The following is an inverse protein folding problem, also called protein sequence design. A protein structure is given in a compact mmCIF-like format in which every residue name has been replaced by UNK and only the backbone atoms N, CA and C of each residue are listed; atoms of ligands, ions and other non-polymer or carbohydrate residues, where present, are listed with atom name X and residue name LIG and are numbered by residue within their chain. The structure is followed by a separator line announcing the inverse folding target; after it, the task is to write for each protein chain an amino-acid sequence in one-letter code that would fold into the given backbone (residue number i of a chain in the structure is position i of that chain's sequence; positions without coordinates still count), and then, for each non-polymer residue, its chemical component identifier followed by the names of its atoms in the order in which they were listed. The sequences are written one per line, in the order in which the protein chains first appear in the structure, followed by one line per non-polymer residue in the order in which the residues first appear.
data_IF_400950393646
#
_entry.id   IF_400950393646
#
_cell.length_a   1.000
_cell.length_b   1.000
_cell.length_c   1.000
_cell.angle_alpha   90.00
_cell.angle_beta   90.00
_cell.angle_gamma   90.00
#
_symmetry.space_group_name_H-M   'P 1'
#
loop_
_entity.id
_entity.type
_entity.pdbx_description
1 polymer ?
#
# COMPACT_ATOMS: atom_id res chain seq x y z
N UNK A 1 19.59 5.25 -11.54
CA UNK A 1 18.05 4.52 -11.18
C UNK A 1 16.98 5.26 -10.98
N UNK A 2 16.43 5.92 -11.65
CA UNK A 2 14.78 6.27 -10.95
C UNK A 2 14.20 5.62 -10.55
N UNK A 3 13.57 6.44 -9.52
CA UNK A 3 12.85 5.93 -8.35
C UNK A 3 10.91 6.44 -8.86
N UNK A 4 10.94 6.71 -9.74
CA UNK A 4 9.50 6.64 -10.84
C UNK A 4 9.23 5.87 -11.43
N UNK A 5 8.06 5.64 -12.18
CA UNK A 5 7.53 4.63 -12.53
C UNK A 5 7.75 5.14 -14.29
N UNK A 6 8.42 4.77 -15.16
CA UNK A 6 8.64 5.09 -16.44
C UNK A 6 7.83 4.24 -17.40
N UNK A 7 7.19 4.35 -18.46
CA UNK A 7 6.75 3.92 -19.73
C UNK A 7 7.27 4.65 -20.88
N UNK A 8 7.62 3.84 -21.80
CA UNK A 8 8.42 3.62 -22.92
C UNK A 8 8.56 5.80 -23.49
N UNK A 9 7.53 6.54 -23.26
CA UNK A 9 7.67 7.25 -23.82
C UNK A 9 7.25 8.36 -22.75
N UNK A 10 7.12 8.39 -21.74
CA UNK A 10 6.65 9.03 -20.78
C UNK A 10 6.94 8.50 -19.13
N UNK A 11 7.52 9.89 -18.65
CA UNK A 11 7.85 9.85 -17.32
C UNK A 11 6.49 10.32 -16.63
N UNK A 12 5.79 10.06 -15.66
CA UNK A 12 4.83 10.18 -14.84
C UNK A 12 4.93 10.21 -13.11
N UNK A 13 4.11 11.30 -12.56
CA UNK A 13 4.95 11.31 -11.38
C UNK A 13 3.49 11.59 -10.81
N UNK A 14 2.53 10.17 -10.61
CA UNK A 14 1.20 10.60 -9.92
C UNK A 14 1.13 9.77 -8.55
N UNK A 15 1.32 10.61 -7.48
CA UNK A 15 1.78 10.03 -6.28
C UNK A 15 0.02 10.67 -5.06
N UNK A 16 -0.57 9.06 -4.37
CA UNK A 16 -1.53 9.18 -3.44
C UNK A 16 -0.92 9.07 -2.44
N UNK A 17 -1.69 9.70 -1.20
CA UNK A 17 -2.08 8.91 -0.10
C UNK A 17 -3.31 8.40 0.06
N UNK A 18 -3.37 7.20 0.31
CA UNK A 18 -3.92 5.87 0.71
C UNK A 18 -4.55 5.64 2.40
N UNK A 19 -5.98 5.91 2.61
CA UNK A 19 -5.76 5.35 4.03
C UNK A 19 -7.01 4.47 4.03
N UNK A 20 -6.76 2.99 4.34
CA UNK A 20 -8.09 2.26 4.12
C UNK A 20 -8.02 1.83 5.61
N UNK A 21 -9.48 1.43 6.50
CA UNK A 21 -9.71 1.60 7.65
C UNK A 21 -9.88 -0.06 7.40
N UNK A 22 -9.52 -0.68 8.72
CA UNK A 22 -10.66 -2.28 8.46
C UNK A 22 -11.90 -2.47 8.91
N UNK A 23 -12.53 -3.16 8.39
CA UNK A 23 -14.44 -3.15 8.90
C UNK A 23 -14.09 -3.28 9.90
N UNK A 24 -15.27 -2.50 9.96
CA UNK A 24 -15.76 -2.39 11.61
C UNK A 24 -14.82 -1.46 12.61
N UNK A 25 -13.91 -0.91 12.12
CA UNK A 25 -12.58 -0.27 12.58
C UNK A 25 -11.89 -1.16 13.72
N UNK A 26 -12.22 -2.28 13.73
CA UNK A 26 -11.91 -3.61 14.40
C UNK A 26 -10.15 -3.41 14.41
N UNK A 27 -9.61 -3.79 15.65
CA UNK A 27 -7.98 -4.02 15.73
C UNK A 27 -7.33 -5.16 15.61
N UNK A 28 -7.82 -5.63 14.27
CA UNK A 28 -7.18 -6.91 13.56
C UNK A 28 -5.82 -6.85 12.57
N UNK A 29 -5.06 -5.63 12.73
CA UNK A 29 -3.69 -5.77 12.33
C UNK A 29 -2.70 -5.57 13.28
N UNK A 30 -1.99 -6.86 13.58
CA UNK A 30 -1.20 -6.91 14.39
C UNK A 30 0.29 -7.39 13.57
N UNK A 31 1.30 -8.03 14.54
CA UNK A 31 2.30 -8.14 13.59
C UNK A 31 2.70 -9.11 12.50
N UNK A 32 1.53 -9.98 12.79
CA UNK A 32 1.57 -11.34 11.34
C UNK A 32 0.49 -10.41 10.27
N UNK A 33 0.10 -9.92 10.69
CA UNK A 33 -1.06 -9.36 9.65
C UNK A 33 -0.48 -8.00 8.71
N UNK A 34 0.54 -7.80 9.77
CA UNK A 34 1.37 -6.37 9.02
C UNK A 34 2.31 -7.26 8.04
N UNK A 35 3.13 -8.07 8.47
CA UNK A 35 4.17 -8.70 7.66
C UNK A 35 3.43 -9.42 6.46
N UNK A 36 2.17 -9.76 6.43
CA UNK A 36 1.82 -10.72 5.30
C UNK A 36 1.30 -9.62 4.24
N UNK A 37 0.93 -8.32 4.67
CA UNK A 37 0.04 -6.97 4.06
C UNK A 37 1.28 -6.45 3.41
N UNK A 38 2.33 -6.62 3.64
CA UNK A 38 3.79 -5.92 3.57
C UNK A 38 4.78 -6.79 2.14
N UNK A 39 4.30 -7.92 2.43
CA UNK A 39 4.72 -9.28 1.44
C UNK A 39 3.87 -9.13 -0.06
N UNK A 40 2.53 -8.78 0.51
CA UNK A 40 1.26 -8.69 -0.40
C UNK A 40 1.79 -7.66 -1.08
N UNK A 41 1.72 -6.50 -0.68
CA UNK A 41 2.42 -5.31 -1.71
C UNK A 41 3.46 -5.45 -2.36
N UNK A 42 4.71 -5.99 -2.05
CA UNK A 42 5.31 -6.53 -2.66
C UNK A 42 5.06 -7.28 -4.05
N UNK A 43 4.76 -8.15 -4.13
CA UNK A 43 3.90 -9.28 -4.89
C UNK A 43 2.99 -7.91 -5.91
N UNK A 44 2.11 -7.52 -5.25
CA UNK A 44 1.22 -6.45 -6.32
C UNK A 44 2.16 -5.43 -6.89
N UNK A 45 3.26 -4.70 -6.77
CA UNK A 45 3.88 -3.84 -7.70
C UNK A 45 4.88 -4.89 -8.66
N UNK A 46 4.78 -6.19 -8.59
CA UNK A 46 5.65 -7.38 -9.35
C UNK A 46 4.29 -7.19 -10.56
N UNK A 47 3.52 -6.64 -10.21
CA UNK A 47 2.31 -7.48 -11.33
C UNK A 47 1.35 -6.39 -11.73
N UNK A 48 1.27 -5.42 -11.43
CA UNK A 48 0.96 -3.82 -11.81
C UNK A 48 1.91 -3.36 -12.01
N UNK A 49 1.21 -1.81 -12.34
CA UNK A 49 2.22 -0.82 -12.61
C UNK A 49 1.82 0.82 -11.36
N UNK A 50 2.69 0.03 -10.47
CA UNK A 50 2.00 1.10 -9.13
C UNK A 50 3.19 0.58 -8.43
N UNK A 51 3.85 0.96 -6.95
CA UNK A 51 4.77 1.03 -6.15
C UNK A 51 4.57 2.04 -4.91
N UNK A 52 4.44 1.24 -4.09
CA UNK A 52 4.38 1.83 -2.68
C UNK A 52 5.70 2.12 -2.13
N UNK A 53 5.85 3.46 -2.41
CA UNK A 53 6.63 4.49 -1.67
C UNK A 53 6.45 3.98 0.19
N UNK A 54 5.68 4.03 0.50
CA UNK A 54 5.41 3.81 2.19
C UNK A 54 4.12 3.07 2.52
N UNK A 55 4.37 2.51 3.80
CA UNK A 55 3.13 1.91 4.34
C UNK A 55 3.19 1.92 6.20
N UNK A 56 2.35 2.13 6.35
CA UNK A 56 2.38 2.73 7.62
C UNK A 56 1.25 2.09 8.44
N UNK A 57 0.98 0.96 9.19
CA UNK A 57 -0.04 0.46 9.99
C UNK A 57 -0.05 0.75 11.22
N UNK A 58 -1.56 1.02 11.69
CA UNK A 58 -2.30 1.20 12.94
C UNK A 58 -2.96 -0.30 13.19
N UNK A 59 -3.37 -0.36 14.46
CA UNK A 59 -4.04 -1.84 14.71
C UNK A 59 -5.43 -1.79 13.82
N UNK A 60 -6.12 -0.64 13.83
CA UNK A 60 -7.56 -0.78 12.04
C UNK A 60 -7.13 0.10 11.34
N UNK A 61 -6.11 0.91 11.37
CA UNK A 61 -5.97 1.05 9.32
C UNK A 61 -4.33 1.13 9.13
N UNK A 62 -4.74 1.46 7.57
CA UNK A 62 -3.35 1.20 7.02
C UNK A 62 -3.42 2.68 6.42
N UNK A 63 -2.34 3.01 6.41
CA UNK A 63 -2.27 4.24 5.12
C UNK A 63 -0.38 4.10 4.39
N UNK A 64 -0.85 4.40 2.64
CA UNK A 64 0.10 3.64 2.01
C UNK A 64 0.81 5.49 1.32
N UNK A 65 1.12 5.08 1.07
CA UNK A 65 2.18 6.53 -0.12
C UNK A 65 2.35 5.54 -1.32
N UNK A 66 1.80 5.56 -2.70
CA UNK A 66 1.95 5.15 -3.77
C UNK A 66 2.12 5.70 -4.88
N UNK A 67 3.03 5.32 -5.69
CA UNK A 67 2.97 6.09 -7.09
C UNK A 67 2.56 5.06 -8.24
N UNK A 68 1.61 5.46 -8.99
CA UNK A 68 0.56 5.37 -9.62
C UNK A 68 1.05 5.62 -11.19
N UNK A 69 -0.11 5.18 -11.94
CA UNK A 69 0.17 5.74 -13.39
C UNK A 69 -0.98 6.17 -14.19
N UNK A 70 -1.03 7.00 -15.39
CA UNK A 70 -2.12 7.35 -15.37
C UNK A 70 -3.19 6.26 -16.06
N UNK A 71 -3.44 5.25 -16.89
CA UNK A 71 -4.07 4.14 -17.41
C UNK A 71 -4.65 4.02 -15.59
N UNK A 72 -4.63 4.41 -14.14
CA UNK A 72 -5.33 3.55 -12.78
C UNK A 72 -5.96 4.70 -12.82
N UNK A 73 -7.67 4.51 -12.36
CA UNK A 73 -8.12 5.33 -12.14
C UNK A 73 -8.04 5.32 -10.50
N UNK A 74 -8.60 6.34 -9.31
CA UNK A 74 -8.12 6.22 -8.53
C UNK A 74 -9.23 4.83 -7.87
N UNK A 75 -10.32 4.61 -8.32
CA UNK A 75 -10.98 3.61 -7.92
C UNK A 75 -10.53 2.33 -8.15
N UNK A 76 -9.93 2.12 -9.60
CA UNK A 76 -8.87 1.34 -9.74
C UNK A 76 -7.93 0.42 -8.78
N UNK A 77 -7.53 1.69 -8.41
CA UNK A 77 -5.58 1.24 -7.62
C UNK A 77 -6.40 0.83 -6.92
N UNK A 78 -7.54 1.66 -6.02
CA UNK A 78 -7.90 0.95 -4.41
C UNK A 78 -8.45 -0.19 -4.52
N UNK A 79 -9.44 -0.34 -5.79
CA UNK A 79 -9.44 -1.96 -5.83
C UNK A 79 -8.49 -2.88 -5.86
N UNK A 80 -7.78 -2.68 -6.81
CA UNK A 80 -6.67 -3.65 -6.50
C UNK A 80 -6.00 -4.14 -5.43
N UNK A 81 -5.82 -3.13 -4.71
CA UNK A 81 -5.16 -3.18 -3.42
C UNK A 81 -5.78 -3.59 -2.66
N UNK A 82 -7.13 -3.06 -2.41
CA UNK A 82 -8.08 -3.84 -1.39
C UNK A 82 -8.38 -5.25 -1.52
N UNK A 83 -8.64 -5.64 -3.16
CA UNK A 83 -9.30 -6.97 -3.00
C UNK A 83 -7.97 -8.35 -2.73
N UNK A 84 -6.79 -7.50 -3.38
CA UNK A 84 -5.37 -8.59 -3.36
C UNK A 84 -5.21 -8.90 -1.77
N UNK A 85 -4.98 -7.55 -1.37
CA UNK A 85 -4.52 -7.67 0.30
C UNK A 85 -5.68 -8.32 1.04
N UNK A 86 -7.17 -8.09 1.20
CA UNK A 86 -8.02 -8.68 1.63
C UNK A 86 -8.19 -10.26 1.34
N UNK A 87 -7.75 -10.57 0.41
CA UNK A 87 -7.89 -11.93 -0.42
C UNK A 87 -6.80 -13.12 0.72
N UNK A 88 -5.75 -12.57 0.40
CA UNK A 88 -4.11 -12.72 0.98
C UNK A 88 -4.24 -13.05 2.56
N UNK A 89 -4.29 -11.85 3.11
CA UNK A 89 -4.58 -11.57 4.38
C UNK A 89 -5.56 -12.66 4.84
N UNK A 90 -6.75 -13.21 4.48
CA UNK A 90 -7.33 -13.91 5.23
C UNK A 90 -7.30 -15.47 4.67
N UNK A 91 -6.31 -15.78 3.52
CA UNK A 91 -5.84 -17.03 3.40
C UNK A 91 -4.73 -17.05 4.02
N UNK A 92 -3.78 -16.42 4.11
CA UNK A 92 -2.75 -16.56 5.19
C UNK A 92 -2.37 -16.17 6.95
N UNK A 93 -3.89 -15.60 7.06
CA UNK A 93 -4.37 -15.49 8.08
C UNK A 93 -5.82 -15.80 8.82
N UNK A 94 -6.15 -17.10 8.68
CA UNK A 94 -7.38 -17.46 8.82
C UNK A 94 -7.79 -17.06 10.11
N UNK A 95 -7.39 -16.74 11.40
CA UNK A 95 -8.07 -16.52 12.40
C UNK A 95 -8.69 -14.60 12.61
N UNK A 96 -7.97 -13.96 11.40
CA UNK A 96 -8.50 -12.53 11.75
C UNK A 96 -9.94 -12.81 10.83
N UNK A 97 -9.98 -13.58 9.74
CA UNK A 97 -11.31 -13.63 9.13
C UNK A 97 -12.54 -14.45 10.03
N UNK A 98 -11.99 -14.90 10.80
CA UNK A 98 -12.96 -15.54 12.08
C UNK A 98 -13.78 -14.18 12.57
N UNK A 99 -12.54 -13.23 13.18
CA UNK A 99 -13.05 -12.16 14.34
C UNK A 99 -13.07 -11.06 13.13
N UNK A 100 -13.63 -11.38 11.82
CA UNK A 100 -14.18 -10.03 11.13
C UNK A 100 -15.32 -10.46 10.24
N UNK A 101 -16.59 -11.10 10.85
CA UNK A 101 -17.65 -11.80 10.32
C UNK A 101 -18.56 -11.10 8.87
N UNK A 102 -18.71 -11.62 8.31
CA UNK A 102 -19.08 -11.30 6.50
C UNK A 102 -18.40 -11.28 5.72
N UNK A 103 -17.20 -11.44 6.28
CA UNK A 103 -15.87 -12.18 5.09
C UNK A 103 -15.48 -10.94 4.26
N UNK A 104 -15.06 -9.99 4.73
CA UNK A 104 -14.94 -8.33 4.05
C UNK A 104 -13.67 -7.70 5.74
N UNK A 105 -12.80 -7.93 4.51
CA UNK A 105 -11.38 -7.40 5.62
C UNK A 105 -11.26 -6.08 5.69
N UNK A 106 -11.14 -4.89 4.55
CA UNK A 106 -11.61 -3.50 4.54
C UNK A 106 -12.75 -2.84 4.86
N UNK A 107 -13.01 -1.68 5.20
CA UNK A 107 -14.33 -1.11 4.99
C UNK A 107 -14.66 -0.66 3.85
N UNK A 108 -15.41 -0.27 3.27
CA UNK A 108 -16.70 -0.11 1.96
C UNK A 108 -15.68 1.73 1.44
N UNK A 109 -15.54 2.70 2.71
CA UNK A 109 -14.77 3.53 2.18
C UNK A 109 -13.61 3.49 2.66
N UNK A 110 -12.79 5.23 1.86
CA UNK A 110 -11.18 5.19 1.67
C UNK A 110 -11.35 6.37 1.84
N UNK A 111 -9.37 6.87 2.52
CA UNK A 111 -9.16 8.23 2.25
C UNK A 111 -8.46 8.16 1.20
N UNK A 112 -8.47 8.79 -0.04
CA UNK A 112 -7.41 9.67 -1.33
C UNK A 112 -7.36 10.30 -1.51
N UNK A 113 -5.96 11.17 -1.39
CA UNK A 113 -5.42 12.47 -2.01
C UNK A 113 -4.20 12.57 -2.86
N UNK A 114 -4.13 13.46 -3.84
CA UNK A 114 -3.36 13.33 -4.87
C UNK A 114 -2.11 14.11 -4.07
N UNK A 115 -0.41 13.83 -4.07
CA UNK A 115 0.49 14.57 -3.52
C UNK A 115 1.54 15.36 -4.72
N UNK A 116 0.99 16.30 -4.61
CA UNK A 116 1.48 17.30 -5.63
C UNK A 116 3.51 17.08 -5.99
N UNK A 117 3.61 17.21 -6.87
CA UNK A 117 5.30 17.05 -7.30
C UNK A 117 5.72 18.37 -6.47
N UNK A 118 5.77 19.49 -6.77
CA UNK A 118 6.62 20.52 -6.49
C UNK A 118 6.49 20.75 -5.30
N UNK A 119 5.56 20.85 -4.15
CA UNK A 119 5.20 20.93 -2.99
C UNK A 119 5.34 20.39 -2.44
N UNK A 120 6.15 19.28 -3.06
CA UNK A 120 5.95 17.82 -2.10
C UNK A 120 6.82 16.96 -1.91
N UNK A 121 8.13 17.22 -2.53
CA UNK A 121 9.46 15.96 -2.70
C UNK A 121 10.20 16.58 -1.57
N UNK A 122 10.15 17.33 -1.06
CA UNK A 122 10.49 17.55 0.74
C UNK A 122 9.40 16.61 1.68
N UNK A 123 8.23 17.11 1.16
CA UNK A 123 7.46 16.80 2.49
C UNK A 123 7.47 15.17 2.23
N UNK A 124 7.12 14.29 1.00
CA UNK A 124 7.43 12.93 0.39
C UNK A 124 8.60 13.00 1.27
N UNK A 125 10.16 13.08 1.18
CA UNK A 125 11.51 12.93 2.10
C UNK A 125 11.40 12.50 3.62
N UNK A 126 10.28 13.84 3.91
CA UNK A 126 10.32 14.31 5.55
C UNK A 126 8.58 13.40 6.33
N UNK A 127 7.97 12.83 4.77
CA UNK A 127 6.87 11.50 5.69
C UNK A 127 7.79 10.24 5.06
N UNK A 128 8.61 9.85 4.27
CA UNK A 128 9.39 9.26 4.25
C UNK A 128 10.15 8.78 5.49
N UNK A 129 11.18 9.85 5.59
CA UNK A 129 11.86 9.74 6.82
C UNK A 129 11.05 9.42 8.10
N UNK A 130 10.08 9.75 8.22
CA UNK A 130 9.19 9.85 9.84
C UNK A 130 9.33 8.72 9.80
N UNK A 131 8.59 7.83 8.78
CA UNK A 131 8.60 6.12 8.61
C UNK A 131 9.36 5.36 8.07
N UNK A 132 10.51 6.06 8.21
CA UNK A 132 11.66 5.15 7.19
C UNK A 132 11.56 4.10 7.23
N UNK A 133 11.63 3.33 8.52
CA UNK A 133 12.20 1.89 8.98
C UNK A 133 10.83 1.15 8.19
N UNK A 134 9.84 1.81 7.85
CA UNK A 134 8.65 0.95 7.07
C UNK A 134 9.17 0.56 5.51
N UNK A 135 9.15 1.83 5.08
CA UNK A 135 9.93 2.14 3.61
C UNK A 135 10.93 1.43 3.21
N UNK A 136 12.23 0.96 3.78
CA UNK A 136 13.63 1.13 4.00
C UNK A 136 13.08 -0.80 3.86
N UNK A 137 12.82 -1.17 4.70
CA UNK A 137 12.16 -2.55 5.40
C UNK A 137 12.04 -3.34 4.07
N UNK A 138 10.60 -2.46 3.73
CA UNK A 138 9.69 -3.30 2.21
C UNK A 138 11.14 -3.13 1.11
N UNK A 139 11.89 -2.31 1.25
CA UNK A 139 12.31 -1.95 -0.16
C UNK A 139 13.48 -3.12 -0.17
N UNK A 140 14.17 -3.11 0.80
CA UNK A 140 14.95 -4.02 1.22
C UNK A 140 14.98 -5.58 1.08
N UNK A 141 13.88 -5.87 1.39
CA UNK A 141 12.84 -7.34 1.38
C UNK A 141 13.27 -7.44 -0.12
N UNK A 142 12.35 -6.40 -1.29
CA UNK A 142 12.31 -6.53 -2.57
C UNK A 142 13.53 -7.04 -3.42
N UNK A 143 14.89 -5.99 -2.82
CA UNK A 143 15.90 -6.50 -3.51
C UNK A 143 16.81 -7.75 -3.41
N UNK A 144 16.60 -8.10 -1.66
CA UNK A 144 16.94 -9.40 -1.48
C UNK A 144 16.26 -10.69 -2.53
N UNK A 145 14.85 -10.29 -2.51
CA UNK A 145 13.72 -11.33 -3.25
C UNK A 145 14.69 -11.63 -5.36
N UNK A 146 14.99 -10.51 -5.38
CA UNK A 146 15.39 -10.15 -6.86
C UNK A 146 17.18 -11.27 -7.19
N UNK A 147 17.75 -11.45 -5.89
CA UNK A 147 19.08 -11.64 -5.90
C UNK A 147 19.34 -12.79 -4.84
#
# INVERSE_FOLDING_TARGET
MSRYVHKSHNVTVLLYRLVFPAKYRRAVIDATVDQVLREVCLEIEARYQLKFLEIGTDTDHVHFLVQSVPTYSVSKLVTIIKSLTAREIFKRCPEVRERLWGGEFWTDGYFASTVGRHGNEKAIGAYVRRQGSGYRKLHEQRQLALF
#
